data_IF_168386738209
#
_entry.id   IF_168386738209
#
_cell.length_a   1.000
_cell.length_b   1.000
_cell.length_c   1.000
_cell.angle_alpha   90.00
_cell.angle_beta   90.00
_cell.angle_gamma   90.00
#
_symmetry.space_group_name_H-M   'P 1'
#
loop_
_entity.id
_entity.type
_entity.pdbx_description
1 polymer ?
#
# COMPACT_ATOMS: atom_id res chain seq x y z
N UNK A 1 9.50 5.04 15.16
CA UNK A 1 8.58 4.27 15.87
C UNK A 1 7.48 3.86 15.49
N UNK A 2 7.10 2.82 15.68
CA UNK A 2 5.43 2.02 15.34
C UNK A 2 4.52 2.53 16.03
N UNK A 3 3.20 2.95 15.62
CA UNK A 3 2.01 3.35 16.48
C UNK A 3 1.24 2.28 16.75
N UNK A 4 1.84 1.35 17.90
CA UNK A 4 1.16 -0.14 18.21
C UNK A 4 -0.50 -0.11 18.03
N UNK A 5 -1.48 1.02 18.44
CA UNK A 5 -2.48 0.92 18.45
C UNK A 5 -3.13 1.21 16.81
N UNK A 6 -2.64 1.37 16.56
CA UNK A 6 -2.79 1.94 15.11
C UNK A 6 -2.57 0.42 14.38
N UNK A 7 -1.69 -0.44 14.84
CA UNK A 7 -1.25 -1.63 14.14
C UNK A 7 -2.43 -2.71 14.49
N UNK A 8 -2.87 -3.13 15.50
CA UNK A 8 -3.84 -3.62 16.33
C UNK A 8 -5.46 -3.00 15.59
N UNK A 9 -5.44 -2.09 15.64
CA UNK A 9 -7.18 -1.53 14.31
C UNK A 9 -6.81 -1.82 12.94
N UNK A 10 -5.77 -1.21 12.64
CA UNK A 10 -5.54 -1.85 11.06
C UNK A 10 -5.53 -3.36 11.08
N UNK A 11 -4.75 -3.96 11.79
CA UNK A 11 -4.75 -5.50 11.66
C UNK A 11 -5.49 -6.26 11.59
N UNK A 12 -6.72 -6.12 12.26
CA UNK A 12 -8.36 -6.24 12.31
C UNK A 12 -8.82 -6.04 11.44
N UNK A 13 -8.87 -5.30 10.35
CA UNK A 13 -9.31 -5.22 8.91
C UNK A 13 -9.27 -6.37 8.48
N UNK A 14 -10.36 -6.64 7.51
CA UNK A 14 -10.29 -8.08 6.07
C UNK A 14 -9.47 -7.71 5.63
N UNK A 15 -8.82 -6.30 4.91
CA UNK A 15 -7.93 -5.99 4.18
C UNK A 15 -6.98 -4.80 4.36
N UNK A 16 -5.83 -4.92 3.91
CA UNK A 16 -5.30 -3.57 4.21
C UNK A 16 -4.37 -3.52 2.96
N UNK A 17 -4.64 -1.98 2.54
CA UNK A 17 -3.99 -1.52 1.09
C UNK A 17 -2.81 -0.21 1.61
N UNK A 18 -1.69 -0.05 1.27
CA UNK A 18 -0.81 0.61 1.39
C UNK A 18 -0.56 0.70 0.12
N UNK A 19 -1.15 2.54 0.03
CA UNK A 19 -0.65 3.66 -0.99
C UNK A 19 0.23 4.78 -0.72
N UNK A 20 1.35 4.91 -1.75
CA UNK A 20 2.46 5.38 -1.52
C UNK A 20 2.82 6.13 -3.01
N UNK A 21 3.44 7.64 -3.10
CA UNK A 21 4.16 8.20 -4.30
C UNK A 21 5.60 7.37 -4.30
N UNK A 22 6.10 7.20 -3.27
CA UNK A 22 7.43 5.87 -3.11
C UNK A 22 7.66 5.11 -3.82
N UNK A 23 8.79 4.47 -4.01
CA UNK A 23 9.32 3.78 -4.81
C UNK A 23 8.63 2.22 -4.03
N UNK A 24 8.17 1.27 -4.59
CA UNK A 24 7.38 -0.07 -4.37
C UNK A 24 8.62 -0.94 -3.61
N UNK A 25 9.26 -0.84 -3.86
CA UNK A 25 10.50 -1.87 -3.41
C UNK A 25 11.22 -1.51 -1.89
N UNK A 26 11.03 -0.06 -1.83
CA UNK A 26 11.99 0.31 -0.68
C UNK A 26 11.14 1.58 0.40
N UNK A 27 9.80 1.87 -0.20
CA UNK A 27 8.97 2.21 0.89
C UNK A 27 8.07 1.51 2.05
N UNK A 28 7.52 2.17 2.41
CA UNK A 28 6.78 1.90 3.86
C UNK A 28 5.63 0.31 3.44
N UNK A 29 5.36 0.17 1.99
CA UNK A 29 4.72 -1.02 2.20
C UNK A 29 5.55 -1.86 1.73
N UNK A 30 6.14 -2.30 1.44
CA UNK A 30 7.95 -3.03 1.50
C UNK A 30 7.61 -3.43 2.54
N UNK A 31 7.61 -3.25 3.65
CA UNK A 31 7.84 -3.51 5.30
C UNK A 31 6.55 -3.69 5.81
N UNK A 32 5.43 -3.21 5.53
CA UNK A 32 4.66 -2.51 6.23
C UNK A 32 3.79 -4.48 6.45
N UNK A 33 3.78 -5.13 5.70
CA UNK A 33 3.16 -6.63 5.62
C UNK A 33 4.14 -7.57 6.62
N UNK A 34 5.53 -7.32 7.04
CA UNK A 34 6.33 -7.83 7.75
C UNK A 34 5.48 -7.74 8.94
N UNK A 35 5.74 -5.81 9.27
CA UNK A 35 5.14 -5.96 10.85
C UNK A 35 3.58 -6.21 11.08
N UNK A 36 2.77 -6.28 10.20
CA UNK A 36 1.71 -6.73 10.72
C UNK A 36 1.58 -8.53 10.98
N UNK A 37 2.62 -8.90 10.15
CA UNK A 37 2.83 -10.64 10.42
C UNK A 37 3.75 -10.94 11.91
N UNK A 38 4.68 -9.62 12.15
CA UNK A 38 5.34 -9.79 13.54
C UNK A 38 4.62 -9.94 14.69
N UNK A 39 3.18 -8.68 14.79
CA UNK A 39 2.18 -8.54 15.71
C UNK A 39 1.28 -9.86 15.61
N UNK A 40 1.42 -11.02 14.39
CA UNK A 40 0.11 -11.76 14.65
C UNK A 40 -0.76 -11.20 13.53
N UNK A 41 -1.10 -10.35 12.72
CA UNK A 41 -2.21 -9.93 11.96
C UNK A 41 -1.69 -10.46 10.73
N UNK A 42 -2.49 -10.95 10.20
CA UNK A 42 -2.62 -11.56 8.40
C UNK A 42 -3.79 -11.16 7.87
N UNK A 43 -4.40 -10.11 7.33
CA UNK A 43 -5.38 -9.17 6.65
C UNK A 43 -4.12 -9.46 5.29
N UNK A 44 -5.72 -9.71 4.24
CA UNK A 44 -5.30 -9.55 3.21
C UNK A 44 -4.36 -8.22 2.67
N UNK A 45 -3.15 -8.46 2.11
CA UNK A 45 -2.28 -7.07 1.82
C UNK A 45 -1.97 -6.80 1.09
N UNK A 46 -1.91 -5.88 0.27
CA UNK A 46 -1.00 -5.52 -0.69
C UNK A 46 -0.60 -4.06 -0.61
N UNK A 47 0.08 -3.28 -1.69
CA UNK A 47 0.85 -1.89 -1.41
C UNK A 47 0.94 -1.79 -2.56
N UNK A 48 0.50 -0.59 -3.01
CA UNK A 48 1.03 0.11 -4.60
C UNK A 48 2.50 1.05 -4.32
N UNK A 49 3.04 1.48 -5.17
CA UNK A 49 3.94 2.62 -5.56
C UNK A 49 4.65 2.97 -6.67
N UNK A 50 5.44 3.45 -6.78
CA UNK A 50 6.22 4.01 -7.89
C UNK A 50 7.28 2.82 -8.34
N UNK A 51 7.03 2.28 -9.31
CA UNK A 51 8.12 1.16 -10.10
C UNK A 51 8.39 1.50 -11.54
N UNK A 52 7.79 2.16 -12.38
CA UNK A 52 8.31 2.44 -13.53
C UNK A 52 9.15 4.12 -13.80
N UNK A 53 9.15 4.12 -14.52
CA UNK A 53 10.67 5.74 -14.73
C UNK A 53 9.28 7.18 -15.10
N UNK A 54 9.72 7.92 -14.42
CA UNK A 54 9.18 9.09 -14.37
C UNK A 54 7.95 9.28 -15.81
N UNK A 55 7.02 9.92 -15.73
CA UNK A 55 5.94 10.45 -17.32
C UNK A 55 5.61 11.66 -17.28
N UNK A 56 6.41 12.88 -16.64
CA UNK A 56 6.43 13.94 -16.52
C UNK A 56 5.46 14.77 -15.16
N UNK A 57 4.51 15.35 -14.78
CA UNK A 57 4.38 16.07 -13.46
C UNK A 57 4.00 14.88 -13.00
N UNK A 58 3.34 15.49 -11.49
CA UNK A 58 2.61 14.60 -10.72
C UNK A 58 1.24 13.72 -11.36
N UNK A 59 0.27 14.99 -11.97
CA UNK A 59 -1.14 14.33 -12.55
C UNK A 59 -0.79 13.26 -13.42
N UNK A 60 0.29 13.31 -14.22
CA UNK A 60 0.42 12.18 -15.03
C UNK A 60 1.26 11.18 -14.11
N UNK A 61 2.06 11.23 -13.51
CA UNK A 61 2.99 9.96 -12.80
C UNK A 61 1.95 9.47 -11.99
N UNK A 62 0.58 9.88 -11.31
CA UNK A 62 -0.12 8.56 -10.73
C UNK A 62 -0.58 7.85 -11.32
N UNK A 63 -1.54 8.24 -12.10
CA UNK A 63 -2.54 7.22 -13.37
C UNK A 63 -1.27 6.27 -13.81
N UNK A 64 0.06 6.80 -14.37
CA UNK A 64 0.97 5.95 -15.29
C UNK A 64 1.60 4.86 -14.01
N UNK A 65 1.70 4.92 -12.77
CA UNK A 65 1.94 4.03 -11.65
C UNK A 65 1.00 3.24 -11.51
N UNK A 66 -0.28 3.84 -11.29
CA UNK A 66 -1.90 3.16 -11.27
C UNK A 66 -1.55 3.04 -9.42
N UNK A 67 -1.77 4.11 -8.81
CA UNK A 67 -1.57 5.18 -7.37
C UNK A 67 -2.77 5.94 -7.47
N UNK A 68 -3.92 6.44 -8.87
CA UNK A 68 -4.76 7.05 -9.22
C UNK A 68 -6.21 6.75 -8.82
N UNK A 69 -7.13 7.22 -8.27
CA UNK A 69 -8.43 6.60 -7.50
C UNK A 69 -9.03 5.34 -8.58
N UNK A 70 -8.75 5.17 -9.69
CA UNK A 70 -9.02 3.92 -10.64
C UNK A 70 -8.34 2.68 -10.16
N UNK A 71 -6.87 3.14 -10.06
CA UNK A 71 -6.34 1.56 -9.59
C UNK A 71 -6.18 1.69 -8.19
N UNK A 72 -6.87 2.72 -7.31
CA UNK A 72 -6.84 1.97 -5.76
C UNK A 72 -7.76 1.30 -6.07
N UNK A 73 -8.98 2.03 -6.65
CA UNK A 73 -9.86 1.07 -7.16
C UNK A 73 -9.93 -0.74 -7.31
N UNK A 74 -9.51 -0.82 -8.28
CA UNK A 74 -9.03 -2.04 -8.86
C UNK A 74 -8.46 -2.73 -7.99
N UNK A 75 -7.18 -2.59 -7.33
CA UNK A 75 -7.00 -3.35 -6.33
C UNK A 75 -7.11 -3.40 -4.85
N UNK A 76 -8.48 -2.69 -4.73
CA UNK A 76 -9.29 -2.89 -3.60
C UNK A 76 -10.61 -4.12 -4.16
N UNK A 77 -10.29 -4.29 -5.24
CA UNK A 77 -11.50 -5.08 -5.81
C UNK A 77 -10.61 -6.68 -6.16
N UNK A 78 -9.07 -6.26 -6.49
CA UNK A 78 -8.63 -7.84 -5.97
C UNK A 78 -8.82 -8.17 -4.55
N UNK A 79 -8.26 -7.57 -4.09
CA UNK A 79 -8.48 -7.87 -2.53
C UNK A 79 -9.85 -8.39 -1.35
N UNK A 80 -10.39 -8.33 -2.12
CA UNK A 80 -11.72 -8.54 -1.60
C UNK A 80 -12.35 -10.49 -2.43
#
# INVERSE_FOLDING_TARGET
MIDEEMMAKIGASPMVLVVESFNRKTGLGSRFGSWLLERGHAPAYAHLGTHQEGCGGLWEQFPHQGIDPQGIIAKVKELL
#
